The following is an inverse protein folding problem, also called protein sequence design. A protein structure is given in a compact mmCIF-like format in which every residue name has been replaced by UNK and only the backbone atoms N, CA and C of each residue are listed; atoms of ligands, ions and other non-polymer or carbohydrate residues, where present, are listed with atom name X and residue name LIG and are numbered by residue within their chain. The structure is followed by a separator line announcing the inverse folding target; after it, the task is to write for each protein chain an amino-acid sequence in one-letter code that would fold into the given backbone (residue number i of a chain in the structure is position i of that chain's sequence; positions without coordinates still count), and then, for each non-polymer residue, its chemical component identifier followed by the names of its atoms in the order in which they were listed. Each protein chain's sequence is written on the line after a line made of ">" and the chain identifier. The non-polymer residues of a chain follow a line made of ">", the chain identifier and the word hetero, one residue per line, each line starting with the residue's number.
data_IF_954393230840
#
_entry.id   IF_954393230840
#
_cell.length_a   1.000
_cell.length_b   1.000
_cell.length_c   1.000
_cell.angle_alpha   90.00
_cell.angle_beta   90.00
_cell.angle_gamma   90.00
#
_symmetry.space_group_name_H-M   'P 1'
#
loop_
_entity.id
_entity.type
_entity.pdbx_description
1 polymer ?
#
# COMPACT_ATOMS: atom_id res chain seq x y z
N UNK A 1 -0.93 -1.40 9.30
CA UNK A 1 -0.90 -0.27 9.23
C UNK A 1 0.12 0.58 9.65
N UNK A 2 0.69 1.53 9.37
CA UNK A 2 1.68 2.28 9.28
C UNK A 2 1.59 3.25 10.33
N UNK A 3 2.33 3.37 11.92
CA UNK A 3 2.20 3.94 12.60
C UNK A 3 3.86 4.56 13.05
N UNK A 4 3.37 6.28 12.91
CA UNK A 4 4.38 7.18 13.45
C UNK A 4 4.31 7.61 14.42
N UNK A 5 5.53 7.42 16.09
CA UNK A 5 5.26 8.30 16.72
C UNK A 5 6.63 8.88 16.91
N UNK A 6 6.81 9.72 17.38
CA UNK A 6 8.16 10.67 17.48
C UNK A 6 8.82 11.04 18.77
N UNK A 7 9.55 10.18 19.28
CA UNK A 7 9.96 10.18 20.65
C UNK A 7 9.51 9.20 21.50
N UNK A 8 9.04 7.99 20.58
CA UNK A 8 8.90 7.11 21.76
C UNK A 8 7.34 6.31 20.75
N UNK A 9 7.24 5.51 21.19
CA UNK A 9 5.40 4.38 20.63
C UNK A 9 4.50 4.96 21.44
N UNK A 10 2.82 4.70 21.39
CA UNK A 10 2.13 4.95 22.05
C UNK A 10 1.94 5.29 23.78
N UNK A 11 2.82 3.80 23.92
CA UNK A 11 2.58 3.54 25.49
C UNK A 11 4.06 4.08 26.08
N UNK A 12 4.91 5.33 25.50
CA UNK A 12 6.32 5.79 25.70
C UNK A 12 6.18 7.51 25.46
N UNK A 13 4.75 7.84 24.82
CA UNK A 13 4.68 8.87 25.04
C UNK A 13 4.98 9.55 23.29
N UNK A 14 5.42 8.81 22.21
CA UNK A 14 5.59 9.61 21.12
C UNK A 14 4.28 10.32 20.49
N UNK A 15 4.71 11.08 19.59
CA UNK A 15 3.87 11.78 19.11
C UNK A 15 3.83 12.25 17.58
N UNK A 16 3.18 13.14 17.04
CA UNK A 16 3.11 13.11 15.24
C UNK A 16 2.42 14.40 15.10
N UNK A 17 2.46 15.35 16.21
CA UNK A 17 1.55 16.65 15.83
C UNK A 17 2.36 17.56 15.39
N UNK A 18 3.50 17.53 15.52
CA UNK A 18 4.61 18.45 15.11
C UNK A 18 5.20 18.13 14.09
N UNK A 19 4.82 16.81 12.85
CA UNK A 19 5.35 16.53 11.72
C UNK A 19 4.55 17.05 10.63
N UNK A 20 5.45 17.99 9.78
CA UNK A 20 4.74 18.82 9.17
C UNK A 20 5.05 18.27 7.33
N UNK A 21 6.45 18.09 7.73
CA UNK A 21 6.87 17.77 6.10
C UNK A 21 7.20 16.24 6.18
N UNK A 22 7.47 15.60 4.92
CA UNK A 22 8.15 14.20 4.76
C UNK A 22 9.34 14.06 5.10
N UNK A 23 9.53 12.93 5.64
CA UNK A 23 10.73 12.76 5.66
C UNK A 23 11.99 12.61 4.56
N UNK A 24 12.98 13.51 4.23
CA UNK A 24 13.98 13.39 3.12
C UNK A 24 14.88 12.72 3.91
N UNK A 25 15.29 11.87 4.90
CA UNK A 25 16.25 11.67 5.40
C UNK A 25 16.69 10.40 3.82
N UNK A 26 18.43 10.12 3.48
CA UNK A 26 18.94 9.39 2.87
C UNK A 26 18.72 8.35 3.64
N UNK A 27 18.56 8.02 5.06
CA UNK A 27 18.06 6.42 5.96
C UNK A 27 16.77 6.55 6.14
N UNK A 28 16.05 5.27 5.45
CA UNK A 28 14.61 5.36 5.46
C UNK A 28 14.92 4.47 7.54
N UNK A 29 13.80 4.36 8.23
CA UNK A 29 13.21 3.57 9.26
C UNK A 29 13.34 2.34 8.86
N UNK A 30 14.50 1.65 9.62
CA UNK A 30 15.11 0.28 8.98
C UNK A 30 13.62 -0.85 8.90
N UNK A 31 13.80 -1.73 7.73
CA UNK A 31 12.49 -2.67 7.67
C UNK A 31 12.35 -3.56 8.70
N UNK A 32 13.46 -3.20 9.65
CA UNK A 32 13.49 -4.15 11.34
C UNK A 32 12.50 -3.60 12.01
N UNK A 33 11.96 -2.64 11.57
CA UNK A 33 10.46 -2.21 12.29
C UNK A 33 9.53 -2.84 12.63
N UNK A 34 9.34 -3.81 11.66
CA UNK A 34 7.80 -4.34 11.02
C UNK A 34 7.82 -5.38 10.73
N UNK A 35 8.48 -6.50 11.66
CA UNK A 35 8.60 -8.29 11.91
C UNK A 35 7.47 -8.39 11.50
N UNK A 36 5.79 -7.88 11.96
CA UNK A 36 4.68 -8.16 11.66
C UNK A 36 4.27 -8.29 10.63
N UNK A 37 4.67 -7.31 9.79
CA UNK A 37 4.21 -7.22 8.07
C UNK A 37 4.93 -8.58 7.60
N UNK A 38 5.91 -8.99 7.66
CA UNK A 38 6.64 -9.93 6.77
C UNK A 38 5.99 -11.43 6.74
N UNK A 39 5.24 -11.48 8.45
CA UNK A 39 4.77 -13.06 8.64
C UNK A 39 3.51 -12.69 8.18
N UNK A 40 2.77 -12.03 8.15
CA UNK A 40 1.70 -11.68 7.45
C UNK A 40 1.86 -11.55 6.04
N UNK A 41 2.60 -10.91 5.21
CA UNK A 41 3.20 -11.65 3.71
C UNK A 41 3.57 -12.74 3.11
N UNK A 42 4.52 -13.28 4.27
CA UNK A 42 4.56 -14.66 4.15
C UNK A 42 3.48 -15.54 4.17
N UNK A 43 2.06 -15.87 5.30
CA UNK A 43 1.21 -16.35 4.92
C UNK A 43 0.49 -16.45 3.93
N UNK A 44 0.23 -15.06 3.85
CA UNK A 44 -0.69 -14.82 2.72
C UNK A 44 0.04 -15.33 1.01
N UNK A 45 1.58 -15.14 1.11
CA UNK A 45 1.84 -15.93 -0.03
C UNK A 45 2.00 -17.78 -0.32
N UNK A 46 2.30 -18.05 1.18
CA UNK A 46 2.15 -19.48 1.12
C UNK A 46 0.46 -20.02 0.70
N UNK A 47 -0.73 -19.47 1.16
CA UNK A 47 -1.92 -19.45 0.75
C UNK A 47 -1.73 -20.12 -0.61
N UNK A 48 -1.83 -19.17 -1.28
CA UNK A 48 -1.51 -18.71 -2.69
C UNK A 48 -1.23 -20.35 -3.53
N UNK A 49 -0.08 -20.62 -3.03
CA UNK A 49 0.41 -21.72 -3.59
C UNK A 49 -0.22 -22.98 -3.27
N UNK A 50 -0.73 -23.52 -1.83
CA UNK A 50 -0.67 -24.82 -1.00
C UNK A 50 -1.94 -25.32 -1.68
N UNK A 51 -3.39 -24.57 -2.48
CA UNK A 51 -4.53 -25.74 -2.81
C UNK A 51 -4.19 -25.79 -4.19
N UNK A 52 -3.47 -26.71 -4.68
CA UNK A 52 -3.22 -27.23 -6.12
C UNK A 52 -4.14 -28.45 -6.27
N UNK A 53 -5.67 -28.85 -5.46
CA UNK A 53 -6.24 -29.96 -6.00
C UNK A 53 -7.46 -29.59 -5.85
N UNK A 54 -8.31 -28.68 -5.69
CA UNK A 54 -9.76 -28.27 -6.53
C UNK A 54 -9.98 -27.07 -6.36
N UNK A 55 -10.62 -26.65 -7.11
CA UNK A 55 -11.09 -25.22 -7.21
C UNK A 55 -10.17 -23.98 -7.22
N UNK A 56 -10.12 -23.36 -8.32
CA UNK A 56 -9.64 -21.75 -8.79
C UNK A 56 -8.80 -21.43 -7.74
N UNK A 57 -7.61 -21.69 -8.14
CA UNK A 57 -6.48 -20.40 -7.18
C UNK A 57 -6.64 -19.28 -7.68
N UNK A 58 -6.95 -18.13 -6.22
CA UNK A 58 -6.92 -16.65 -6.49
C UNK A 58 -5.22 -16.63 -6.38
N UNK A 59 -4.66 -15.89 -8.17
CA UNK A 59 -3.90 -15.36 -7.89
C UNK A 59 -3.88 -13.56 -6.84
N UNK A 60 -3.33 -13.71 -5.16
CA UNK A 60 -2.90 -12.86 -4.65
C UNK A 60 -1.63 -12.15 -5.08
N UNK A 61 -2.18 -10.86 -5.63
CA UNK A 61 -0.86 -9.75 -5.89
C UNK A 61 -0.74 -8.64 -4.80
N UNK A 62 0.35 -8.79 -3.75
CA UNK A 62 0.64 -7.90 -2.44
C UNK A 62 1.00 -6.21 -3.28
N UNK A 63 0.72 -5.98 -3.17
CA UNK A 63 1.00 -3.70 -3.13
C UNK A 63 2.24 -3.62 -2.18
N UNK A 64 2.99 -3.23 -2.25
CA UNK A 64 4.32 -2.97 -0.80
C UNK A 64 4.17 -1.70 -0.77
N UNK A 65 3.42 -1.13 0.04
CA UNK A 65 3.57 0.66 0.39
C UNK A 65 3.76 1.11 1.44
N UNK A 66 5.00 0.23 2.15
CA UNK A 66 5.14 0.21 2.92
C UNK A 66 6.53 1.38 3.14
N UNK A 67 7.14 1.58 2.34
CA UNK A 67 8.76 2.48 2.50
C UNK A 67 8.27 3.98 2.22
N UNK A 68 7.52 3.91 1.06
CA UNK A 68 6.57 5.67 0.40
C UNK A 68 5.22 5.72 1.92
N UNK A 69 5.35 5.07 2.59
CA UNK A 69 4.24 5.35 3.29
C UNK A 69 4.64 6.12 4.85
N UNK A 70 6.24 5.15 5.26
CA UNK A 70 6.86 5.43 6.53
C UNK A 70 7.30 6.86 6.02
N UNK A 71 7.71 7.15 4.86
CA UNK A 71 8.78 8.60 4.75
C UNK A 71 7.39 9.66 4.87
N UNK A 72 6.29 9.96 5.08
CA UNK A 72 4.87 10.37 5.08
C UNK A 72 4.41 10.90 6.61
N UNK A 73 5.34 10.97 7.16
CA UNK A 73 4.95 11.54 8.80
C UNK A 73 4.31 12.37 9.24
N UNK A 74 4.01 13.16 8.10
CA UNK A 74 3.07 14.72 7.81
C UNK A 74 1.71 14.38 7.48
N UNK A 75 1.49 13.29 6.81
CA UNK A 75 -0.05 12.85 6.32
C UNK A 75 -1.05 12.38 7.54
N UNK A 76 -0.69 12.37 8.91
CA UNK A 76 -1.63 11.86 9.63
C UNK A 76 -2.56 13.16 10.19
N UNK A 77 -3.69 12.57 10.52
CA UNK A 77 -4.83 13.31 11.27
C UNK A 77 -4.34 14.15 12.56
N UNK A 78 -3.56 13.17 13.19
CA UNK A 78 -3.02 13.99 14.45
C UNK A 78 -4.13 14.22 15.20
N UNK A 79 -3.91 15.46 15.77
CA UNK A 79 -4.93 15.99 16.95
C UNK A 79 -6.40 16.67 16.01
N UNK A 80 -6.44 16.88 14.68
CA UNK A 80 -7.42 17.17 13.81
C UNK A 80 -8.32 16.27 13.06
N UNK A 81 -7.93 14.75 13.72
CA UNK A 81 -9.19 13.70 13.42
C UNK A 81 -10.64 14.07 14.12
N UNK A 82 -11.07 14.98 14.77
CA UNK A 82 -12.30 14.96 15.45
C UNK A 82 -13.47 15.86 14.53
N UNK A 83 -12.46 16.51 12.63
CA UNK A 83 -13.10 16.95 12.18
C UNK A 83 -13.66 18.76 12.07
N UNK A 84 -14.15 19.06 11.09
CA UNK A 84 -14.31 20.17 11.00
C UNK A 84 -15.54 21.04 12.55
N UNK A 85 -15.09 22.11 12.84
CA UNK A 85 -15.93 22.86 13.76
C UNK A 85 -15.31 21.93 15.28
N UNK A 86 -14.68 21.11 15.97
CA UNK A 86 -14.91 20.47 17.08
C UNK A 86 -13.68 21.18 17.47
N UNK A 87 -12.62 21.34 16.83
CA UNK A 87 -11.19 21.88 17.13
C UNK A 87 -10.43 20.76 17.21
N UNK A 88 -9.06 21.01 17.24
CA UNK A 88 -8.04 20.24 17.59
C UNK A 88 -8.15 19.36 18.99
N UNK A 89 -8.29 17.75 19.10
CA UNK A 89 -8.27 16.97 19.71
C UNK A 89 -7.49 17.02 20.97
N UNK A 90 -7.47 16.68 22.36
CA UNK A 90 -6.20 17.21 23.48
C UNK A 90 -4.89 16.08 22.47
N UNK A 91 -3.85 16.74 23.16
CA UNK A 91 -2.09 16.19 22.80
C UNK A 91 -2.06 14.80 22.93
N UNK A 92 -3.02 14.33 24.47
CA UNK A 92 -2.80 13.52 25.16
C UNK A 92 -3.56 11.93 24.29
N UNK A 93 -4.23 12.38 22.81
CA UNK A 93 -5.24 11.71 22.41
C UNK A 93 -4.75 12.13 20.78
N UNK A 94 -3.85 12.13 20.42
CA UNK A 94 -3.82 12.30 18.63
C UNK A 94 -3.55 10.85 18.12
N UNK A 95 -4.08 10.97 16.60
CA UNK A 95 -4.36 9.92 15.95
C UNK A 95 -3.12 9.40 15.06
N UNK A 96 -2.07 8.85 15.17
CA UNK A 96 -1.32 8.91 14.36
C UNK A 96 -1.01 7.34 13.60
N UNK A 97 -2.16 7.27 13.56
CA UNK A 97 -2.96 5.33 12.79
C UNK A 97 -2.95 6.11 11.01
N UNK A 98 -4.37 7.11 11.22
CA UNK A 98 -5.24 7.48 10.17
C UNK A 98 -4.48 8.49 9.23
N UNK A 99 -5.03 8.72 8.49
CA UNK A 99 -4.44 9.46 7.54
C UNK A 99 -5.15 10.57 7.16
N UNK A 100 -4.99 12.10 6.54
CA UNK A 100 -5.48 13.17 6.24
C UNK A 100 -5.98 12.94 4.82
N UNK A 101 -7.25 12.71 4.39
CA UNK A 101 -7.49 13.59 3.01
C UNK A 101 -7.95 14.88 2.37
N UNK A 102 -7.45 14.73 1.55
CA UNK A 102 -6.33 14.20 0.69
C UNK A 102 -5.13 14.09 1.49
N UNK A 103 -4.31 13.12 0.41
CA UNK A 103 -3.21 12.50 1.26
C UNK A 103 -2.60 11.07 0.60
N UNK A 104 -1.78 10.66 1.45
CA UNK A 104 -1.20 9.06 1.41
C UNK A 104 -2.12 8.06 0.82
N UNK A 105 -3.75 7.99 1.38
CA UNK A 105 -4.15 6.98 0.82
C UNK A 105 -4.38 7.21 -0.77
N UNK A 106 -4.47 8.66 -1.87
CA UNK A 106 -4.54 8.99 -2.78
C UNK A 106 -3.52 8.28 -3.67
N UNK A 107 -2.86 8.07 -3.06
CA UNK A 107 -1.36 8.10 -3.67
C UNK A 107 -1.04 6.26 -3.63
N UNK A 108 -1.73 6.04 -3.10
CA UNK A 108 -1.79 4.14 -3.57
C UNK A 108 -2.85 3.68 -4.41
N UNK A 109 -3.70 4.42 -4.08
CA UNK A 109 -5.54 4.10 -5.17
C UNK A 109 -4.69 4.35 -7.17
N UNK A 110 -3.47 5.69 -6.71
CA UNK A 110 -2.88 5.83 -8.43
C UNK A 110 -2.03 4.69 -8.64
N UNK A 111 -1.06 4.08 -7.95
CA UNK A 111 -0.82 3.08 -7.80
C UNK A 111 -1.31 1.55 -8.13
N UNK A 112 -2.09 1.76 -7.33
CA UNK A 112 -3.34 0.54 -7.75
C UNK A 112 -3.76 0.37 -8.61
N UNK A 113 -4.62 2.08 -9.25
CA UNK A 113 -4.91 2.16 -10.72
C UNK A 113 -4.14 1.66 -11.90
N UNK A 114 -3.16 2.37 -11.71
CA UNK A 114 -1.62 1.97 -13.03
C UNK A 114 -1.63 0.42 -12.50
N UNK A 115 -1.47 -0.23 -12.00
CA UNK A 115 -1.19 -1.78 -11.55
C UNK A 115 -2.67 -2.33 -12.89
N UNK A 116 -3.95 -1.76 -12.55
CA UNK A 116 -5.08 -2.13 -13.11
C UNK A 116 -4.74 -2.20 -14.66
N UNK A 117 -4.90 -0.93 -14.85
CA UNK A 117 -4.27 -0.27 -16.71
C UNK A 117 -2.86 -1.29 -17.08
N UNK A 118 -2.13 -1.50 -16.18
CA UNK A 118 -1.08 -2.59 -16.76
C UNK A 118 -1.48 -3.79 -16.93
N UNK A 119 -2.20 -4.63 -16.20
CA UNK A 119 -2.66 -5.40 -16.29
C UNK A 119 -3.78 -5.95 -17.59
N UNK A 120 -4.11 -4.75 -18.00
CA UNK A 120 -5.25 -5.04 -18.97
C UNK A 120 -4.85 -4.90 -20.29
N UNK A 121 -3.38 -3.71 -20.19
CA UNK A 121 -2.73 -3.69 -21.21
C UNK A 121 -1.51 -4.55 -21.79
N UNK A 122 -1.68 -5.52 -20.93
CA UNK A 122 -0.98 -7.05 -20.35
C UNK A 122 -1.86 -8.32 -21.48
N UNK A 123 -3.17 -8.16 -21.06
CA UNK A 123 -3.77 -9.27 -21.16
C UNK A 123 -4.58 -8.63 -22.70
N UNK A 124 -4.62 -7.63 -22.94
CA UNK A 124 -4.99 -6.63 -24.69
C UNK A 124 -3.63 -7.48 -25.41
N UNK A 125 -2.55 -7.39 -25.27
CA UNK A 125 -1.33 -7.66 -26.19
C UNK A 125 -1.62 -9.24 -26.39
N UNK A 126 -1.52 -9.89 -25.18
CA UNK A 126 -1.79 -11.46 -25.36
C UNK A 126 -2.89 -12.24 -26.36
N UNK A 127 -3.98 -11.37 -25.84
CA UNK A 127 -4.77 -12.06 -26.66
C UNK A 127 -5.08 -11.54 -28.51
N UNK A 128 -3.76 -10.24 -28.50
CA UNK A 128 -3.46 -10.12 -30.13
C UNK A 128 -2.64 -10.92 -30.67
N UNK A 129 -1.66 -11.43 -30.09
CA UNK A 129 -0.57 -12.77 -29.89
C UNK A 129 -1.19 -13.81 -30.10
N UNK A 130 -1.96 -14.33 -29.67
CA UNK A 130 -2.78 -15.67 -29.53
C UNK A 130 -3.75 -15.82 -30.79
N UNK A 131 -4.49 -14.68 -31.22
CA UNK A 131 -4.79 -14.03 -32.94
C UNK A 131 -3.58 -14.74 -33.92
N UNK A 132 -2.59 -14.12 -34.03
CA UNK A 132 -1.47 -14.01 -34.63
C UNK A 132 -1.06 -15.50 -34.59
N UNK A 133 -0.86 -16.25 -33.55
CA UNK A 133 -1.01 -17.79 -33.74
C UNK A 133 -1.70 -18.61 -34.35
N UNK A 134 -2.69 -18.04 -34.55
CA UNK A 134 -4.07 -19.02 -34.90
C UNK A 134 -4.31 -18.88 -36.36
N UNK A 135 -3.54 -18.26 -37.33
CA UNK A 135 -3.78 -18.43 -38.45
C UNK A 135 -3.61 -19.67 -39.07
N UNK A 136 -4.45 -20.44 -39.56
CA UNK A 136 -3.85 -21.77 -41.41
C UNK A 136 -3.80 -20.35 -42.04
N UNK A 137 -2.71 -21.05 -42.72
CA UNK A 137 -2.50 -19.91 -44.01
C UNK A 137 -3.66 -20.18 -44.93
N UNK A 138 -4.44 -19.72 -45.30
CA UNK A 138 -6.01 -19.79 -46.42
C UNK A 138 -4.70 -19.22 -47.36
N UNK A 139 -4.67 -20.16 -47.81
CA UNK A 139 -4.82 -20.65 -49.55
C UNK A 139 -4.76 -19.40 -50.47
N UNK A 140 -3.13 -19.40 -50.81
CA UNK A 140 -3.00 -18.97 -52.26
C UNK A 140 -3.78 -19.56 -53.48
N UNK A 141 -4.77 -19.59 -53.80
CA UNK A 141 -5.00 -19.62 -55.47
C UNK A 141 -5.49 -18.79 -56.70
#
# INVERSE_FOLDING_TARGET
>A
MVEFNRGGDWKSGGSCHLETLPDMSSSPVPPETWPQLDNAFDVLSDHSNQHSNNSQVMKLDLLNVTLMTSLRKDGHSSVYYLGPGLGPAPLHRQDCSHWCLPGVPDSWNELLYALFLKRESIRTRNSTSTQNSTEPSAAQV
#
